data_IF_631802320187
#
_entry.id   IF_631802320187
#
_cell.length_a   1.000
_cell.length_b   1.000
_cell.length_c   1.000
_cell.angle_alpha   90.00
_cell.angle_beta   90.00
_cell.angle_gamma   90.00
#
_symmetry.space_group_name_H-M   'P 1'
#
loop_
_entity.id
_entity.type
_entity.pdbx_description
1 polymer ?
#
# COMPACT_ATOMS: atom_id res chain seq x y z
N UNK A 1 -24.60 -29.39 -0.61
CA UNK A 1 -24.35 -28.16 -0.11
C UNK A 1 -22.96 -27.35 -0.82
N UNK A 2 -23.01 -26.20 -1.64
CA UNK A 2 -21.69 -25.96 -2.27
C UNK A 2 -21.79 -24.44 -2.47
N UNK A 3 -22.27 -24.03 -1.75
CA UNK A 3 -22.33 -22.18 -1.34
C UNK A 3 -21.62 -21.78 -0.47
N UNK A 4 -20.26 -22.16 0.23
CA UNK A 4 -19.71 -20.98 0.74
C UNK A 4 -17.99 -20.71 0.52
N UNK A 5 -18.13 -21.27 -0.77
CA UNK A 5 -16.25 -21.03 -2.17
C UNK A 5 -16.03 -19.40 -2.23
N UNK A 6 -16.58 -18.53 -2.21
CA UNK A 6 -16.69 -17.64 -3.10
C UNK A 6 -16.12 -16.00 -2.63
N UNK A 7 -16.32 -16.00 -1.14
CA UNK A 7 -15.80 -14.80 -0.37
C UNK A 7 -14.88 -14.52 0.18
N UNK A 8 -14.12 -15.75 0.21
CA UNK A 8 -12.60 -15.50 0.61
C UNK A 8 -11.39 -15.54 0.42
N UNK A 9 -11.20 -15.02 -1.32
CA UNK A 9 -9.67 -14.96 -1.86
C UNK A 9 -10.09 -13.80 -2.87
N UNK A 10 -10.70 -12.85 -2.86
CA UNK A 10 -10.30 -11.71 -3.34
C UNK A 10 -10.09 -10.56 -2.96
N UNK A 11 -9.08 -9.60 -2.84
CA UNK A 11 -8.42 -8.57 -2.11
C UNK A 11 -9.28 -7.61 -3.49
N UNK A 12 -9.91 -7.07 -2.60
CA UNK A 12 -10.75 -5.41 -3.58
C UNK A 12 -10.24 -5.13 -4.55
N UNK A 13 -10.83 -5.08 -5.60
CA UNK A 13 -10.28 -4.70 -6.84
C UNK A 13 -9.82 -3.26 -6.52
N UNK A 14 -9.57 -2.08 -5.78
CA UNK A 14 -9.19 -1.13 -5.41
C UNK A 14 -7.97 -1.23 -5.33
N UNK A 15 -7.76 -2.23 -4.18
CA UNK A 15 -6.44 -2.24 -3.64
C UNK A 15 -5.57 -3.07 -4.96
N UNK A 16 -6.24 -4.15 -5.45
CA UNK A 16 -5.44 -5.16 -6.15
C UNK A 16 -5.57 -4.52 -7.27
N UNK A 17 -5.81 -3.28 -7.80
CA UNK A 17 -5.62 -2.27 -9.04
C UNK A 17 -4.22 -1.70 -8.32
N UNK A 18 -4.97 -0.58 -7.72
CA UNK A 18 -3.28 0.01 -6.87
C UNK A 18 -2.28 -0.66 -6.63
N UNK A 19 -1.82 -1.76 -6.18
CA UNK A 19 -0.85 -2.77 -6.05
C UNK A 19 -0.23 -3.05 -7.74
N UNK A 20 -1.16 -3.40 -8.11
CA UNK A 20 -0.68 -3.19 -9.49
C UNK A 20 0.17 -2.00 -10.92
N UNK A 21 -0.72 -1.13 -10.20
CA UNK A 21 -0.05 0.29 -10.70
C UNK A 21 1.17 0.64 -10.20
N UNK A 22 1.27 0.43 -9.05
CA UNK A 22 2.84 0.35 -8.25
C UNK A 22 3.42 -0.33 -8.86
N UNK A 23 3.46 -2.04 -9.44
CA UNK A 23 3.94 -2.70 -9.67
C UNK A 23 4.38 -2.37 -11.36
N UNK A 24 3.64 -1.85 -12.08
CA UNK A 24 4.02 -1.11 -13.41
C UNK A 24 5.24 0.45 -13.50
N UNK A 25 5.37 1.12 -12.37
CA UNK A 25 6.18 2.13 -12.37
C UNK A 25 7.32 2.23 -12.23
N UNK A 26 8.04 2.68 -13.08
CA UNK A 26 9.44 2.45 -13.62
C UNK A 26 10.22 3.73 -12.61
N UNK A 27 11.49 3.32 -11.87
CA UNK A 27 12.06 4.00 -11.23
C UNK A 27 12.65 5.17 -11.89
N UNK A 28 12.81 6.42 -11.55
CA UNK A 28 13.28 7.75 -12.30
C UNK A 28 14.80 6.91 -12.99
N UNK A 29 14.91 7.00 -14.29
CA UNK A 29 15.81 6.58 -15.00
C UNK A 29 16.79 8.22 -15.07
N UNK A 30 17.65 7.87 -14.73
CA UNK A 30 19.32 9.25 -15.61
C UNK A 30 18.96 9.07 -16.79
N UNK A 31 18.70 10.61 -17.01
CA UNK A 31 18.66 10.59 -18.65
C UNK A 31 19.92 11.31 -19.30
N UNK A 32 20.87 9.94 -19.06
CA UNK A 32 22.15 10.24 -19.43
C UNK A 32 22.63 10.96 -20.59
N UNK A 33 21.89 10.30 -21.68
CA UNK A 33 22.21 10.84 -23.17
C UNK A 33 21.82 12.52 -23.17
N UNK A 34 20.77 12.82 -22.34
CA UNK A 34 20.60 14.06 -22.50
C UNK A 34 21.18 15.30 -21.73
N UNK A 35 21.76 14.31 -20.59
CA UNK A 35 22.87 15.39 -19.83
C UNK A 35 23.86 15.28 -20.59
N UNK A 36 25.10 14.10 -21.39
CA UNK A 36 25.86 14.35 -22.32
C UNK A 36 25.25 14.98 -23.47
N UNK A 37 24.29 15.52 -23.99
CA UNK A 37 24.57 16.14 -25.31
C UNK A 37 24.88 17.59 -24.79
N UNK A 38 24.03 17.88 -23.43
CA UNK A 38 24.42 19.32 -23.33
C UNK A 38 25.41 19.60 -22.36
N UNK A 39 26.02 18.36 -21.75
CA UNK A 39 27.58 18.65 -21.45
C UNK A 39 28.52 18.82 -22.60
N UNK A 40 28.24 18.33 -24.22
CA UNK A 40 29.20 18.58 -24.95
C UNK A 40 28.77 19.89 -25.46
N UNK A 41 27.87 20.68 -25.26
CA UNK A 41 27.04 21.91 -26.03
C UNK A 41 28.24 23.04 -25.29
N UNK A 42 28.02 23.01 -23.57
CA UNK A 42 28.81 23.45 -22.37
C UNK A 42 30.28 23.14 -23.10
N UNK A 43 30.98 22.35 -23.24
CA UNK A 43 32.13 22.85 -23.63
C UNK A 43 32.56 23.34 -24.85
N UNK A 44 31.70 22.92 -25.52
CA UNK A 44 32.10 23.64 -26.72
C UNK A 44 31.90 25.08 -27.29
N UNK A 45 30.77 25.50 -26.34
CA UNK A 45 30.48 26.97 -25.97
C UNK A 45 31.92 27.79 -25.11
N UNK A 46 32.56 26.62 -24.66
CA UNK A 46 33.58 27.58 -23.61
C UNK A 46 34.83 27.08 -24.37
N UNK A 47 35.58 26.17 -25.28
CA UNK A 47 36.18 26.11 -26.49
C UNK A 47 35.95 27.55 -27.19
N UNK A 48 34.83 27.81 -27.80
CA UNK A 48 34.84 28.74 -28.70
C UNK A 48 35.23 30.52 -27.60
N UNK A 49 34.84 30.30 -26.15
CA UNK A 49 34.94 31.43 -25.62
C UNK A 49 36.91 31.49 -25.60
N UNK A 50 37.28 30.40 -25.74
CA UNK A 50 38.89 30.03 -24.89
C UNK A 50 39.77 30.33 -26.08
N UNK A 51 38.64 30.60 -27.56
CA UNK A 51 39.77 31.12 -28.67
C UNK A 51 39.78 31.77 -28.42
N UNK A 52 38.77 32.86 -27.83
CA UNK A 52 38.92 34.30 -27.40
C UNK A 52 39.69 34.92 -26.77
N UNK A 53 39.63 33.86 -25.40
CA UNK A 53 40.67 34.51 -24.23
C UNK A 53 41.15 33.03 -23.48
N UNK A 54 42.17 33.14 -23.55
CA UNK A 54 43.33 32.07 -23.36
C UNK A 54 43.46 31.95 -22.00
N UNK A 55 42.95 32.56 -20.82
CA UNK A 55 43.34 32.46 -19.24
C UNK A 55 41.71 31.85 -18.54
N UNK A 56 41.09 31.72 -19.15
CA UNK A 56 40.13 31.68 -18.53
C UNK A 56 40.07 29.65 -18.70
N UNK A 57 40.58 28.99 -17.33
CA UNK A 57 40.17 27.51 -17.04
C UNK A 57 38.74 27.63 -16.98
N UNK A 58 38.34 25.87 -18.06
CA UNK A 58 36.98 25.94 -17.64
C UNK A 58 35.85 24.28 -16.68
N UNK A 59 37.34 24.11 -16.61
CA UNK A 59 36.92 22.94 -15.42
C UNK A 59 36.28 23.45 -14.29
N UNK A 60 36.18 24.37 -13.04
CA UNK A 60 34.75 24.71 -12.27
C UNK A 60 34.14 24.75 -12.93
N UNK A 61 33.88 25.83 -14.19
CA UNK A 61 32.85 25.83 -14.51
C UNK A 61 31.82 23.82 -15.27
N UNK A 62 32.16 22.99 -15.56
CA UNK A 62 32.03 21.90 -16.06
C UNK A 62 31.71 21.52 -14.69
N UNK A 63 32.57 21.47 -13.70
CA UNK A 63 32.13 20.49 -12.70
C UNK A 63 31.20 21.01 -11.68
N UNK A 64 30.86 22.65 -11.84
CA UNK A 64 29.93 23.13 -11.51
C UNK A 64 28.63 22.88 -11.80
N UNK A 65 28.33 22.76 -13.00
CA UNK A 65 27.02 22.59 -13.75
C UNK A 65 26.86 21.07 -13.28
N UNK A 66 28.26 19.99 -13.50
CA UNK A 66 27.99 18.67 -13.42
C UNK A 66 27.20 18.36 -11.65
N UNK A 67 27.75 19.02 -10.77
CA UNK A 67 26.91 18.71 -9.63
C UNK A 67 25.93 19.23 -9.06
N UNK A 68 25.81 20.32 -9.88
CA UNK A 68 24.29 21.39 -9.90
C UNK A 68 23.06 19.96 -10.29
N UNK A 69 23.68 19.65 -11.41
CA UNK A 69 22.84 18.88 -11.91
C UNK A 69 22.20 17.22 -11.52
N UNK A 70 23.52 16.56 -10.65
CA UNK A 70 23.48 15.45 -9.95
C UNK A 70 22.53 15.69 -8.83
N UNK A 71 22.51 17.07 -7.96
CA UNK A 71 21.86 16.99 -6.05
C UNK A 71 20.50 17.47 -7.13
N UNK A 72 20.16 18.03 -8.32
CA UNK A 72 19.12 17.98 -8.91
C UNK A 72 18.17 16.59 -8.97
N UNK A 73 18.83 15.97 -9.92
CA UNK A 73 18.22 14.62 -9.89
C UNK A 73 18.32 14.01 -8.59
N UNK A 74 19.21 14.34 -7.46
CA UNK A 74 19.03 12.85 -6.56
C UNK A 74 17.58 13.93 -5.62
N UNK A 75 17.80 15.24 -5.45
CA UNK A 75 16.46 15.86 -5.09
C UNK A 75 15.33 15.05 -5.57
N UNK A 76 15.01 15.02 -6.64
CA UNK A 76 13.77 14.44 -7.37
C UNK A 76 14.13 12.99 -7.37
N UNK A 77 14.73 12.03 -7.25
CA UNK A 77 14.65 11.14 -6.69
C UNK A 77 14.46 10.37 -5.52
N UNK A 78 14.46 11.55 -4.65
CA UNK A 78 14.44 11.44 -3.33
C UNK A 78 12.75 11.38 -3.09
N UNK A 79 12.17 12.81 -3.29
CA UNK A 79 10.86 12.95 -3.93
C UNK A 79 10.17 11.95 -4.16
N UNK A 80 10.40 11.70 -5.22
CA UNK A 80 10.03 10.63 -6.06
C UNK A 80 9.53 9.45 -4.95
N UNK A 81 10.35 8.99 -4.23
CA UNK A 81 10.91 7.73 -3.24
C UNK A 81 10.42 8.00 -2.12
N UNK A 82 10.07 8.69 -1.86
CA UNK A 82 9.22 9.27 -0.18
C UNK A 82 7.92 9.52 -0.51
N UNK A 83 7.30 9.89 -2.11
CA UNK A 83 6.28 9.55 -2.61
C UNK A 83 5.44 8.20 -2.71
N UNK A 84 6.51 7.23 -3.46
CA UNK A 84 6.29 5.90 -3.38
C UNK A 84 6.74 5.38 -2.02
N UNK A 85 6.87 5.34 -1.10
CA UNK A 85 7.30 4.84 0.42
C UNK A 85 5.54 5.67 1.40
N UNK A 86 5.17 7.01 0.88
CA UNK A 86 3.56 6.94 1.32
C UNK A 86 2.20 6.49 0.52
N UNK A 87 2.79 5.84 -0.82
CA UNK A 87 1.63 5.50 -0.86
C UNK A 87 1.71 3.69 -0.67
N UNK A 88 2.87 3.24 -0.72
CA UNK A 88 2.58 1.94 -0.65
C UNK A 88 2.52 1.66 1.20
N UNK A 89 2.78 2.27 2.02
CA UNK A 89 2.59 2.67 3.78
C UNK A 89 0.60 2.69 3.23
N UNK A 90 0.63 3.39 2.75
CA UNK A 90 -1.26 3.39 2.59
C UNK A 90 -1.62 2.27 2.17
N UNK A 91 -1.25 1.29 1.37
CA UNK A 91 -1.40 0.54 0.85
C UNK A 91 -1.30 -0.67 1.82
N UNK A 92 -0.37 -0.83 2.58
CA UNK A 92 -0.17 -1.67 3.85
C UNK A 92 -1.52 -1.39 5.01
N UNK A 93 -1.65 0.00 5.24
CA UNK A 93 -2.35 0.25 6.17
C UNK A 93 -4.04 -0.46 5.76
N UNK A 94 -4.23 0.01 4.61
CA UNK A 94 -5.84 -0.86 3.61
C UNK A 94 -5.84 -1.95 4.09
N UNK A 95 -4.64 -2.43 3.39
CA UNK A 95 -4.76 -4.35 3.51
C UNK A 95 -4.59 -4.54 5.26
N UNK A 96 -4.13 -4.11 6.33
CA UNK A 96 -4.42 -4.47 7.35
C UNK A 96 -5.81 -4.36 8.21
N UNK A 97 -6.37 -3.47 7.68
CA UNK A 97 -7.60 -2.89 8.15
C UNK A 97 -8.40 -4.31 7.79
N UNK A 98 -8.33 -4.52 6.30
CA UNK A 98 -9.43 -5.41 5.72
C UNK A 98 -8.93 -6.76 6.41
N UNK A 99 -7.85 -7.43 6.71
CA UNK A 99 -7.48 -8.45 7.33
C UNK A 99 -8.25 -8.53 8.92
N UNK A 100 -8.20 -7.28 9.55
CA UNK A 100 -8.81 -7.37 10.80
C UNK A 100 -9.84 -7.14 10.65
N UNK A 101 -10.66 -6.63 9.85
CA UNK A 101 -12.24 -6.44 9.54
C UNK A 101 -12.93 -7.96 9.11
N UNK A 102 -12.11 -8.40 7.98
CA UNK A 102 -11.86 -10.13 8.03
C UNK A 102 -12.02 -10.96 9.14
N UNK A 103 -11.19 -10.56 10.17
CA UNK A 103 -11.07 -11.73 11.25
C UNK A 103 -12.03 -11.71 12.16
N UNK A 104 -12.68 -10.28 12.52
CA UNK A 104 -13.66 -9.69 13.87
C UNK A 104 -15.07 -10.12 13.00
N UNK A 105 -15.67 -10.34 11.48
CA UNK A 105 -16.73 -11.21 10.77
C UNK A 105 -16.65 -12.49 10.66
N UNK A 106 -15.58 -13.23 10.70
CA UNK A 106 -15.15 -14.35 11.05
C UNK A 106 -15.34 -15.23 12.82
N UNK A 107 -15.35 -14.69 13.59
CA UNK A 107 -15.26 -14.81 15.21
C UNK A 107 -16.66 -14.12 15.07
N UNK A 108 -17.20 -13.46 14.72
CA UNK A 108 -18.95 -13.03 14.94
C UNK A 108 -19.66 -14.04 14.00
N UNK A 109 -19.25 -14.58 13.08
CA UNK A 109 -19.68 -15.89 12.67
C UNK A 109 -19.53 -16.96 12.91
N UNK A 110 -18.62 -17.64 13.64
CA UNK A 110 -18.05 -18.42 14.30
C UNK A 110 -19.57 -18.28 15.75
N UNK A 111 -19.47 -17.14 16.36
CA UNK A 111 -19.97 -17.26 17.90
C UNK A 111 -21.15 -17.27 17.49
N UNK A 112 -22.20 -17.10 16.45
CA UNK A 112 -23.45 -17.14 16.04
C UNK A 112 -24.01 -18.54 15.28
N UNK A 113 -22.74 -19.75 14.89
CA UNK A 113 -23.12 -21.03 15.18
C UNK A 113 -22.96 -21.61 15.96
N UNK A 114 -22.08 -21.33 17.02
CA UNK A 114 -22.31 -21.23 18.22
C UNK A 114 -23.69 -21.57 18.86
N UNK A 115 -23.92 -20.12 18.87
CA UNK A 115 -25.79 -20.33 19.25
C UNK A 115 -26.37 -20.95 18.63
N UNK A 116 -26.38 -20.94 17.75
CA UNK A 116 -27.55 -22.00 17.00
C UNK A 116 -27.64 -23.29 17.32
N UNK A 117 -25.95 -23.89 17.25
CA UNK A 117 -25.98 -25.06 17.81
C UNK A 117 -26.43 -25.04 18.85
N UNK A 118 -26.19 -24.14 20.19
CA UNK A 118 -26.63 -24.37 21.47
C UNK A 118 -28.48 -24.11 21.77
N UNK A 119 -28.94 -23.48 20.73
CA UNK A 119 -30.26 -23.35 20.55
C UNK A 119 -30.87 -24.36 19.85
N UNK A 120 -30.18 -25.21 19.06
CA UNK A 120 -30.36 -26.65 18.79
C UNK A 120 -30.93 -27.62 19.60
N UNK A 121 -29.63 -27.40 20.36
CA UNK A 121 -29.59 -28.73 21.27
C UNK A 121 -30.54 -28.90 22.31
N UNK A 122 -30.83 -27.64 22.88
CA UNK A 122 -31.63 -27.05 23.66
C UNK A 122 -33.08 -27.35 23.28
N UNK A 123 -33.47 -26.80 21.85
CA UNK A 123 -35.01 -27.49 21.62
C UNK A 123 -34.61 -28.61 21.71
N UNK A 124 -34.11 -29.59 21.40
CA UNK A 124 -34.07 -31.03 21.03
C UNK A 124 -34.08 -31.81 22.65
N UNK A 125 -33.63 -31.24 23.28
CA UNK A 125 -33.34 -31.70 24.87
C UNK A 125 -34.90 -31.34 25.01
N UNK A 126 -35.66 -29.96 25.05
CA UNK A 126 -36.98 -30.05 25.75
C UNK A 126 -38.19 -30.73 24.48
N UNK A 127 -38.13 -31.58 23.67
CA UNK A 127 -38.43 -32.26 22.42
C UNK A 127 -38.58 -33.65 23.69
N UNK A 128 -37.95 -34.41 24.37
CA UNK A 128 -37.70 -35.15 25.03
C UNK A 128 -37.99 -34.84 26.75
N UNK A 129 -37.66 -33.66 27.04
CA UNK A 129 -38.13 -33.14 28.35
C UNK A 129 -38.97 -31.80 28.34
N UNK A 130 -40.14 -32.38 28.60
CA UNK A 130 -40.95 -30.57 28.36
C UNK A 130 -40.86 -29.32 29.16
N UNK A 131 -40.28 -29.50 30.39
CA UNK A 131 -39.96 -28.89 31.57
C UNK A 131 -39.06 -27.81 31.61
N UNK A 132 -37.81 -28.62 30.69
CA UNK A 132 -36.38 -27.53 30.02
C UNK A 132 -36.84 -26.28 30.77
N UNK A 133 -36.37 -25.08 30.82
CA UNK A 133 -36.87 -23.41 30.88
C UNK A 133 -35.95 -22.96 29.57
N UNK A 134 -36.29 -21.79 29.37
CA UNK A 134 -35.91 -21.27 28.35
C UNK A 134 -34.41 -20.40 28.06
N UNK A 135 -33.55 -21.13 26.96
CA UNK A 135 -32.15 -20.00 26.67
C UNK A 135 -32.74 -19.20 26.05
N UNK A 136 -32.43 -17.62 26.33
CA UNK A 136 -32.05 -16.64 25.67
C UNK A 136 -30.89 -16.92 24.81
N UNK A 137 -30.47 -16.66 23.54
CA UNK A 137 -29.32 -16.13 23.01
C UNK A 137 -28.63 -14.98 23.50
N UNK A 138 -27.52 -15.19 24.15
CA UNK A 138 -26.56 -14.04 24.13
C UNK A 138 -26.72 -12.78 23.37
N UNK A 139 -26.72 -11.59 23.70
CA UNK A 139 -26.89 -10.55 22.46
C UNK A 139 -25.82 -10.10 22.02
N UNK A 140 -25.66 -9.96 21.23
CA UNK A 140 -24.21 -9.42 20.19
C UNK A 140 -23.73 -7.80 21.29
N UNK A 141 -24.45 -6.89 21.57
CA UNK A 141 -24.04 -6.09 22.24
C UNK A 141 -23.66 -6.44 24.19
N UNK A 142 -23.74 -7.51 24.12
CA UNK A 142 -23.54 -8.37 25.76
C UNK A 142 -22.25 -9.23 25.86
N UNK A 143 -21.77 -9.50 24.62
CA UNK A 143 -20.44 -10.82 24.08
C UNK A 143 -19.45 -9.84 24.04
N UNK A 144 -19.08 -8.34 23.52
CA UNK A 144 -18.48 -7.56 22.94
C UNK A 144 -17.28 -6.73 24.15
N UNK A 145 -18.04 -6.84 25.42
CA UNK A 145 -18.05 -6.25 26.41
C UNK A 145 -18.52 -4.74 26.36
N UNK A 146 -19.97 -4.61 26.55
CA UNK A 146 -20.23 -3.48 26.49
C UNK A 146 -19.56 -2.05 26.62
N UNK A 147 -18.99 -1.28 26.29
CA UNK A 147 -19.02 -0.07 25.79
C UNK A 147 -19.16 0.59 24.91
N UNK A 148 -20.00 1.57 25.14
CA UNK A 148 -20.60 2.71 24.08
C UNK A 148 -20.10 3.58 25.30
#
# INVERSE_FOLDING_TARGET
>A
MKIMKRWSKRVPRPLEHRVRELGKRVLPDIAVDKLRAKIATNVNNIKAKAATSPEVDPAPSIIAYILAHKAEWVLRAKSEHNEYLTEIGGVEAEAKALVEYCRIRWEDQRDLLDDLDAAVAHALERVTDPDTPYHEPIRRSERTGGTR
#
